data_IF_849304395201
#
_entry.id   IF_849304395201
#
_cell.length_a   1.000
_cell.length_b   1.000
_cell.length_c   1.000
_cell.angle_alpha   90.00
_cell.angle_beta   90.00
_cell.angle_gamma   90.00
#
_symmetry.space_group_name_H-M   'P 1'
#
loop_
_entity.id
_entity.type
_entity.pdbx_description
1 polymer ?
#
# COMPACT_ATOMS: atom_id res chain seq x y z
N UNK A 1 8.76 15.07 -13.47
CA UNK A 1 7.41 15.37 -12.65
C UNK A 1 7.49 14.70 -11.20
N UNK A 2 7.95 15.43 -10.19
CA UNK A 2 7.80 15.50 -8.59
C UNK A 2 6.50 15.29 -8.40
N UNK A 3 5.92 14.02 -8.62
CA UNK A 3 4.80 13.76 -7.97
C UNK A 3 4.73 14.52 -6.35
N UNK A 4 3.91 15.11 -6.06
CA UNK A 4 3.47 15.68 -4.69
C UNK A 4 2.69 14.78 -3.44
N UNK A 5 3.75 14.05 -2.87
CA UNK A 5 3.35 12.92 -1.89
C UNK A 5 2.63 13.79 -0.70
N UNK A 6 1.59 14.94 -0.87
CA UNK A 6 0.76 15.24 0.01
C UNK A 6 -0.55 15.22 -0.09
N UNK A 7 -1.18 14.00 -0.15
CA UNK A 7 -2.50 13.48 0.01
C UNK A 7 -2.39 12.65 0.98
N UNK A 8 -2.75 12.71 1.78
CA UNK A 8 -3.45 11.96 3.00
C UNK A 8 -2.43 11.28 4.60
N UNK A 9 -2.12 12.32 4.50
CA UNK A 9 -1.59 12.21 6.20
C UNK A 9 -2.79 11.88 6.90
N UNK A 10 -3.29 10.88 7.56
CA UNK A 10 -4.14 10.68 8.52
C UNK A 10 -3.90 11.35 9.41
N UNK A 11 -4.61 12.10 10.25
CA UNK A 11 -4.67 12.87 11.01
C UNK A 11 -4.48 12.18 12.12
N UNK A 12 -2.97 11.72 12.29
CA UNK A 12 -2.84 11.23 13.21
C UNK A 12 -1.96 11.92 14.78
N UNK A 13 -3.38 12.01 15.55
CA UNK A 13 -3.16 13.45 16.55
C UNK A 13 -1.64 12.94 17.43
N UNK A 14 -1.68 11.79 17.85
CA UNK A 14 -0.88 11.24 18.71
C UNK A 14 0.20 10.03 17.70
N UNK A 15 1.46 10.09 17.75
CA UNK A 15 2.49 9.98 16.95
C UNK A 15 2.79 8.31 17.13
N UNK A 16 3.10 8.31 18.48
CA UNK A 16 3.71 6.81 19.10
C UNK A 16 2.27 5.91 19.65
N UNK A 17 2.79 4.69 19.09
CA UNK A 17 1.89 3.46 19.81
C UNK A 17 2.77 3.20 20.91
N UNK A 18 2.50 3.17 22.34
CA UNK A 18 3.54 3.05 23.65
C UNK A 18 2.91 1.49 24.14
N UNK A 19 3.08 0.57 24.42
CA UNK A 19 2.92 -0.71 24.93
C UNK A 19 4.14 -1.20 25.92
N UNK A 20 3.83 -1.32 27.08
CA UNK A 20 4.63 -2.14 28.24
C UNK A 20 4.00 -2.47 29.42
N UNK A 21 4.50 -3.25 29.89
CA UNK A 21 3.99 -4.15 31.33
C UNK A 21 4.90 -3.55 32.72
N UNK A 22 4.26 -3.05 33.63
CA UNK A 22 4.44 -2.77 34.92
C UNK A 22 4.70 -3.69 35.68
N UNK A 23 5.33 -4.11 36.28
CA UNK A 23 6.06 -5.45 37.32
C UNK A 23 5.89 -4.50 38.67
N UNK A 24 4.38 -5.09 39.11
CA UNK A 24 3.92 -4.27 40.60
C UNK A 24 4.98 -4.37 41.51
N UNK A 25 5.86 -3.14 42.25
CA UNK A 25 7.00 -3.38 43.22
C UNK A 25 6.03 -2.61 44.56
N UNK A 26 5.15 -1.98 44.29
CA UNK A 26 4.29 -1.58 45.14
C UNK A 26 2.61 -1.71 45.26
N UNK A 27 2.43 -1.38 46.24
CA UNK A 27 0.66 -1.81 46.35
C UNK A 27 0.08 -0.81 45.43
N UNK A 28 -0.65 -1.83 44.04
CA UNK A 28 -1.33 -0.68 43.26
C UNK A 28 -3.04 -1.08 43.37
N UNK A 29 -3.72 0.00 43.66
CA UNK A 29 -5.02 -0.55 44.08
C UNK A 29 -5.69 -0.09 42.74
N UNK A 30 -7.44 -0.10 42.91
CA UNK A 30 -7.91 0.36 42.08
C UNK A 30 -8.02 1.99 42.09
N UNK A 31 -7.51 2.77 42.71
CA UNK A 31 -7.04 4.39 42.70
C UNK A 31 -5.92 4.64 42.36
N UNK A 32 -5.05 3.85 42.25
CA UNK A 32 -4.13 4.10 41.53
C UNK A 32 -4.18 3.78 40.14
N UNK A 33 -4.88 2.55 39.41
CA UNK A 33 -5.25 2.79 38.10
C UNK A 33 -6.13 3.93 38.14
N UNK A 34 -6.93 3.82 38.35
CA UNK A 34 -7.97 4.75 38.04
C UNK A 34 -7.15 6.78 37.99
N UNK A 35 -5.80 6.38 38.97
CA UNK A 35 -5.23 7.83 38.65
C UNK A 35 -4.42 7.55 37.72
N UNK A 36 -3.49 6.43 36.96
CA UNK A 36 -2.75 6.28 36.13
C UNK A 36 -3.44 6.52 34.66
N UNK A 37 -4.82 6.04 34.79
CA UNK A 37 -5.47 6.24 33.22
C UNK A 37 -5.89 7.21 32.95
N UNK A 38 -6.31 8.06 34.32
CA UNK A 38 -6.99 9.70 34.19
C UNK A 38 -5.47 10.23 33.59
N UNK A 39 -4.21 10.16 34.41
CA UNK A 39 -2.48 10.95 33.83
C UNK A 39 -2.68 10.61 32.29
N UNK A 40 -2.41 9.05 31.83
CA UNK A 40 -2.85 9.04 30.28
C UNK A 40 -3.36 9.39 29.51
N UNK A 41 -4.96 9.61 29.74
CA UNK A 41 -6.01 10.63 29.14
C UNK A 41 -5.34 11.84 29.08
N UNK A 42 -4.92 12.14 30.12
CA UNK A 42 -4.11 13.84 29.67
C UNK A 42 -3.20 13.71 28.50
N UNK A 43 -2.49 12.65 28.37
CA UNK A 43 -1.29 12.77 27.05
C UNK A 43 -1.25 12.36 26.40
N UNK A 44 -2.59 11.29 26.01
CA UNK A 44 -3.03 10.58 25.16
C UNK A 44 -4.12 10.33 24.65
N UNK A 45 -4.45 9.61 23.96
CA UNK A 45 -5.53 8.73 23.56
C UNK A 45 -5.27 7.16 23.54
N UNK A 46 -6.02 6.00 23.12
CA UNK A 46 -6.02 4.96 22.72
C UNK A 46 -6.25 4.17 23.82
N UNK A 47 -6.46 4.80 25.38
CA UNK A 47 -5.66 3.71 26.58
C UNK A 47 -6.23 2.86 26.79
N UNK A 48 -5.26 1.45 26.89
CA UNK A 48 -5.81 0.33 27.53
C UNK A 48 -4.60 0.53 29.15
N UNK A 49 -5.43 -0.22 30.08
CA UNK A 49 -4.80 -0.29 31.37
C UNK A 49 -5.72 -1.35 31.79
N UNK A 50 -4.61 -2.61 32.29
CA UNK A 50 -5.26 -4.18 32.61
C UNK A 50 -4.90 -4.35 33.76
N UNK A 51 -5.21 -4.10 34.93
CA UNK A 51 -4.16 -4.08 36.45
C UNK A 51 -4.71 -6.16 36.63
N UNK A 52 -3.48 -7.10 36.80
CA UNK A 52 -3.41 -8.01 37.89
C UNK A 52 -3.05 -7.89 39.02
N UNK A 53 -2.88 -8.88 40.04
CA UNK A 53 -2.21 -8.78 41.03
C UNK A 53 -0.46 -8.59 41.05
N UNK A 54 0.23 -8.63 40.07
CA UNK A 54 1.74 -8.74 39.89
C UNK A 54 2.14 -7.98 38.58
N UNK A 55 0.94 -7.23 37.90
CA UNK A 55 1.55 -6.81 36.83
C UNK A 55 -0.06 -5.51 36.19
N UNK A 56 0.84 -4.54 35.43
CA UNK A 56 -0.63 -4.00 34.77
C UNK A 56 0.06 -3.82 32.90
N UNK A 57 -0.87 -3.83 32.52
CA UNK A 57 -0.53 -4.27 30.95
C UNK A 57 -1.09 -2.70 30.34
N UNK A 58 -0.22 -1.95 29.64
CA UNK A 58 -0.33 -0.66 29.41
C UNK A 58 -0.57 -0.45 27.86
N UNK A 59 -1.02 0.31 27.21
CA UNK A 59 -1.01 0.52 26.26
C UNK A 59 -1.65 2.21 25.54
N UNK A 60 -1.04 2.88 25.08
CA UNK A 60 -1.33 4.13 25.17
C UNK A 60 -0.51 4.80 23.71
N UNK A 61 -1.83 5.76 23.03
CA UNK A 61 -1.28 6.28 21.82
C UNK A 61 -1.06 7.48 22.09
N UNK A 62 0.46 8.62 22.37
CA UNK A 62 1.16 9.69 23.07
C UNK A 62 1.70 10.17 21.61
N UNK A 63 2.11 11.40 21.90
CA UNK A 63 3.50 12.15 21.66
C UNK A 63 4.54 12.24 22.30
N UNK A 64 4.17 11.86 23.71
CA UNK A 64 5.50 11.86 24.73
C UNK A 64 5.43 10.57 25.45
N UNK A 65 5.80 9.33 24.86
CA UNK A 65 6.35 8.33 25.25
C UNK A 65 6.89 8.39 26.81
N UNK A 66 7.98 9.07 26.96
CA UNK A 66 8.58 9.08 27.83
C UNK A 66 7.67 9.54 29.18
N UNK A 67 7.12 10.22 29.15
CA UNK A 67 6.08 10.79 29.92
C UNK A 67 5.53 9.82 31.09
N UNK A 68 4.54 8.69 29.90
CA UNK A 68 3.94 7.58 30.25
C UNK A 68 4.77 6.55 30.87
N UNK A 69 6.22 6.26 30.70
CA UNK A 69 7.11 5.73 31.21
C UNK A 69 7.73 5.92 32.16
N UNK A 70 7.87 7.38 32.36
CA UNK A 70 8.18 8.16 33.63
C UNK A 70 7.15 7.76 34.56
N UNK A 71 6.01 8.26 34.60
CA UNK A 71 4.61 7.66 35.30
C UNK A 71 4.83 6.31 35.79
N UNK A 72 4.79 5.93 34.53
CA UNK A 72 4.78 3.85 35.37
C UNK A 72 5.97 3.75 36.32
N UNK A 73 6.95 3.84 35.64
CA UNK A 73 8.15 3.97 37.30
C UNK A 73 7.62 4.28 38.39
N UNK A 74 6.78 4.95 38.79
CA UNK A 74 6.49 5.27 40.13
C UNK A 74 5.82 4.00 40.51
N UNK A 75 5.42 3.23 40.22
CA UNK A 75 4.52 1.81 40.47
C UNK A 75 5.41 0.80 40.36
N UNK A 76 6.64 0.25 39.75
CA UNK A 76 7.30 -0.77 39.49
C UNK A 76 8.10 -0.24 38.55
N UNK A 77 8.83 -2.13 38.22
CA UNK A 77 10.13 -1.67 36.91
C UNK A 77 8.93 -2.64 36.05
N UNK A 78 9.28 -2.03 34.59
CA UNK A 78 9.03 -2.03 33.25
C UNK A 78 9.59 -3.20 32.66
N UNK A 79 9.04 -3.94 31.57
CA UNK A 79 9.23 -4.95 31.11
C UNK A 79 8.16 -4.95 29.64
N UNK A 80 8.52 -5.83 28.34
CA UNK A 80 8.27 -5.76 27.37
C UNK A 80 7.90 -4.33 26.62
N UNK A 81 8.41 -3.55 26.69
CA UNK A 81 8.38 -1.67 26.16
C UNK A 81 8.27 -2.34 24.65
N UNK A 82 7.68 -1.59 24.19
CA UNK A 82 7.61 -1.50 22.85
C UNK A 82 7.27 0.15 22.34
N UNK A 83 7.70 0.45 21.68
CA UNK A 83 7.03 1.86 21.18
C UNK A 83 7.22 2.28 19.31
N UNK A 84 6.06 2.10 19.05
CA UNK A 84 5.95 2.58 17.12
C UNK A 84 5.80 3.93 17.06
N UNK A 85 6.25 4.44 16.25
CA UNK A 85 5.81 5.59 15.15
C UNK A 85 5.41 4.95 14.22
N UNK A 86 3.39 5.55 14.83
CA UNK A 86 2.46 5.28 13.55
C UNK A 86 2.65 6.04 12.23
N UNK A 87 3.41 7.20 12.41
CA UNK A 87 3.35 8.11 11.35
C UNK A 87 4.42 7.59 10.48
N UNK A 88 5.39 6.92 10.74
CA UNK A 88 6.19 6.17 9.56
C UNK A 88 5.43 4.41 9.58
N UNK A 89 5.07 4.14 9.97
CA UNK A 89 4.31 2.60 9.92
C UNK A 89 3.00 3.06 8.69
N UNK A 90 2.79 4.40 9.07
CA UNK A 90 1.63 4.47 7.82
C UNK A 90 1.98 4.87 6.46
N UNK A 91 3.32 6.05 6.87
CA UNK A 91 3.66 6.36 5.54
C UNK A 91 4.26 4.62 4.41
N UNK A 92 5.04 4.15 5.26
CA UNK A 92 5.62 2.79 5.09
C UNK A 92 4.53 1.41 4.08
N UNK A 93 3.27 1.43 5.00
CA UNK A 93 1.94 1.21 4.07
C UNK A 93 1.54 1.64 3.16
N UNK A 94 1.84 3.26 3.02
CA UNK A 94 1.12 3.96 1.39
C UNK A 94 2.44 3.44 0.62
N UNK A 95 3.68 3.32 1.05
CA UNK A 95 4.60 3.43 -0.30
C UNK A 95 4.57 1.57 -0.75
N UNK A 96 4.39 0.55 0.24
CA UNK A 96 4.12 -0.48 0.41
C UNK A 96 2.93 -1.07 -0.97
N UNK A 97 1.48 -0.43 -0.38
CA UNK A 97 0.37 -0.24 -1.54
C UNK A 97 0.89 0.45 -2.73
N UNK A 98 1.43 1.63 -3.09
CA UNK A 98 1.99 2.12 -4.32
C UNK A 98 2.36 1.18 -4.80
N UNK A 99 3.40 0.86 -4.85
CA UNK A 99 4.52 0.01 -5.17
C UNK A 99 3.68 -1.31 -5.79
N UNK A 100 2.89 -1.88 -5.00
CA UNK A 100 2.09 -3.07 -5.30
C UNK A 100 1.22 -3.19 -6.56
N UNK A 101 0.60 -1.62 -6.87
CA UNK A 101 -0.26 -1.09 -7.76
C UNK A 101 0.56 -0.72 -8.93
N UNK A 102 1.58 -0.33 -8.94
CA UNK A 102 2.61 -0.16 -10.16
C UNK A 102 2.98 -1.82 -10.61
N UNK A 103 3.46 -2.52 -9.82
CA UNK A 103 3.43 -4.04 -9.88
C UNK A 103 2.30 -4.68 -10.49
N UNK A 104 1.11 -4.51 -10.11
CA UNK A 104 0.50 -5.24 -10.94
C UNK A 104 0.00 -4.34 -12.17
N UNK A 105 -0.17 -3.11 -12.09
CA UNK A 105 -0.25 -2.20 -13.72
C UNK A 105 0.98 -2.78 -14.46
N UNK A 106 2.04 -2.89 -14.08
CA UNK A 106 3.35 -3.29 -15.23
C UNK A 106 2.88 -4.90 -15.48
N UNK A 107 2.17 -6.01 -14.62
CA UNK A 107 1.70 -7.08 -14.95
C UNK A 107 0.77 -7.35 -15.73
N UNK A 108 -0.52 -5.98 -15.60
CA UNK A 108 -1.37 -6.22 -16.64
C UNK A 108 -1.05 -5.59 -18.26
N UNK A 109 -0.33 -4.85 -17.99
CA UNK A 109 0.54 -4.44 -19.77
C UNK A 109 1.11 -5.15 -20.20
N UNK A 110 1.85 -6.27 -19.21
CA UNK A 110 3.21 -7.45 -20.05
C UNK A 110 1.84 -8.07 -20.57
N UNK A 111 1.23 -8.47 -19.63
CA UNK A 111 -0.07 -9.48 -19.77
C UNK A 111 -0.77 -9.20 -21.35
N UNK A 112 -1.36 -7.80 -21.42
CA UNK A 112 -1.82 -7.55 -22.69
C UNK A 112 -0.59 -7.43 -23.52
N UNK A 113 0.44 -7.06 -23.48
CA UNK A 113 1.80 -6.68 -24.74
C UNK A 113 1.95 -9.21 -25.05
N UNK A 114 1.51 -9.86 -24.65
CA UNK A 114 1.67 -10.91 -24.82
C UNK A 114 1.20 -11.59 -26.32
N UNK A 115 1.82 -11.52 -27.33
CA UNK A 115 0.58 -11.95 -28.69
C UNK A 115 -0.32 -13.39 -28.39
N UNK A 116 -0.93 -13.25 -28.48
CA UNK A 116 -1.84 -14.27 -28.25
C UNK A 116 -1.74 -15.42 -29.35
N UNK A 117 -1.66 -16.65 -28.32
CA UNK A 117 -1.31 -18.33 -29.28
C UNK A 117 -2.10 -18.06 -30.77
N UNK A 118 -1.00 -18.33 -31.63
CA UNK A 118 -1.64 -18.36 -32.92
C UNK A 118 -2.73 -19.38 -32.92
N UNK A 119 -4.15 -18.68 -33.14
CA UNK A 119 -5.49 -19.86 -33.12
C UNK A 119 -4.58 -20.83 -34.42
N UNK A 120 -4.05 -20.57 -35.66
CA UNK A 120 -4.17 -21.07 -37.04
C UNK A 120 -2.48 -21.59 -36.95
N UNK A 121 -2.31 -22.62 -37.65
CA UNK A 121 -1.07 -22.70 -37.67
C UNK A 121 -0.54 -22.23 -39.08
N UNK A 122 -1.05 -21.25 -40.18
CA UNK A 122 -0.55 -20.59 -40.30
C UNK A 122 -1.40 -19.37 -40.59
N UNK A 123 -0.83 -18.04 -40.94
CA UNK A 123 -1.53 -16.46 -40.83
C UNK A 123 -1.20 -16.03 -42.66
N UNK A 124 -2.03 -15.33 -42.83
CA UNK A 124 -1.99 -14.78 -44.21
C UNK A 124 -2.33 -13.24 -43.75
N UNK A 125 -0.97 -12.79 -44.49
CA UNK A 125 -0.78 -10.90 -44.34
C UNK A 125 -0.81 -10.62 -45.63
N UNK A 126 -1.93 -9.14 -45.98
CA UNK A 126 -1.70 -8.79 -47.13
C UNK A 126 -1.76 -7.33 -47.39
N UNK A 127 -1.43 -7.06 -48.38
CA UNK A 127 -0.98 -5.49 -48.49
C UNK A 127 -1.76 -4.91 -49.52
N UNK A 128 -2.74 -3.55 -49.08
CA UNK A 128 -3.60 -3.26 -50.02
C UNK A 128 -3.21 -1.49 -50.31
N UNK A 129 -3.74 -1.35 -51.39
CA UNK A 129 -3.74 -0.54 -51.89
C UNK A 129 -5.52 0.32 -52.03
N UNK A 130 -6.33 0.65 -50.78
CA UNK A 130 -7.56 1.55 -50.82
C UNK A 130 -8.60 0.12 -50.47
N UNK A 131 -9.51 0.86 -49.92
CA UNK A 131 -10.91 -0.19 -49.05
C UNK A 131 -11.57 -1.13 -50.04
N UNK A 132 -11.73 -0.83 -51.29
CA UNK A 132 -12.12 -1.95 -52.40
C UNK A 132 -11.53 -3.11 -52.44
N UNK A 133 -9.99 -3.42 -52.11
CA UNK A 133 -8.77 -4.58 -52.00
C UNK A 133 -9.34 -4.85 -51.01
N UNK A 134 -9.20 -4.15 -49.94
CA UNK A 134 -8.92 -4.77 -48.67
C UNK A 134 -9.72 -5.69 -48.09
N UNK A 135 -11.66 -5.66 -48.90
CA UNK A 135 -12.84 -5.96 -48.58
C UNK A 135 -12.48 -7.42 -49.47
N UNK A 136 -11.65 -7.36 -50.75
CA UNK A 136 -12.04 -8.35 -51.42
C UNK A 136 -10.70 -9.49 -50.70
N UNK A 137 -10.09 -8.83 -50.16
CA UNK A 137 -8.50 -9.89 -49.41
C UNK A 137 -9.51 -10.60 -47.67
N UNK A 138 -10.34 -9.54 -46.91
CA UNK A 138 -10.75 -10.18 -46.37
C UNK A 138 -11.76 -10.84 -46.32
N UNK A 139 -12.85 -10.81 -47.72
CA UNK A 139 -13.48 -11.94 -48.37
C UNK A 139 -12.28 -13.19 -48.70
N UNK A 140 -11.59 -13.22 -48.83
CA UNK A 140 -10.99 -14.62 -49.30
C UNK A 140 -9.71 -15.26 -48.20
N UNK A 141 -10.34 -14.64 -46.97
CA UNK A 141 -9.76 -15.42 -45.75
C UNK A 141 -8.25 -14.69 -45.43
N UNK A 142 -8.36 -13.46 -45.45
CA UNK A 142 -6.76 -12.96 -45.33
C UNK A 142 -6.76 -12.53 -43.81
N UNK A 143 -5.86 -13.09 -43.19
CA UNK A 143 -6.07 -12.81 -41.33
C UNK A 143 -5.82 -11.06 -40.91
N UNK A 144 -5.22 -10.53 -41.50
CA UNK A 144 -4.86 -9.16 -41.55
C UNK A 144 -4.33 -8.84 -43.12
N UNK A 145 -5.05 -7.00 -43.17
CA UNK A 145 -5.03 -6.27 -44.38
C UNK A 145 -3.96 -5.24 -43.57
N UNK A 146 -3.11 -4.55 -44.56
CA UNK A 146 -2.06 -3.69 -43.95
C UNK A 146 -2.09 -2.50 -45.43
N UNK A 147 -2.72 -1.47 -44.86
CA UNK A 147 -3.10 -0.14 -45.90
C UNK A 147 -1.87 -0.07 -46.46
N UNK A 148 -1.39 0.06 -47.32
CA UNK A 148 -0.30 0.71 -48.14
C UNK A 148 -0.58 1.95 -48.49
N UNK A 149 -0.04 2.63 -49.37
CA UNK A 149 0.29 3.52 -50.40
C UNK A 149 0.19 3.34 -51.51
N UNK A 150 0.33 4.14 -52.68
CA UNK A 150 0.29 3.94 -53.54
C UNK A 150 1.47 3.17 -54.98
N UNK A 151 2.48 2.73 -53.68
CA UNK A 151 3.28 1.70 -53.97
C UNK A 151 2.63 0.64 -54.07
N UNK A 152 2.13 0.67 -52.73
CA UNK A 152 1.35 -1.25 -52.23
C UNK A 152 2.58 -1.09 -51.13
N UNK A 153 3.69 -0.35 -50.70
CA UNK A 153 4.80 -0.65 -49.45
C UNK A 153 3.36 -0.13 -48.14
N UNK A 154 3.92 -0.95 -47.49
CA UNK A 154 3.08 -0.64 -45.35
C UNK A 154 3.57 0.60 -44.82
N UNK A 155 2.99 1.34 -44.79
CA UNK A 155 3.07 2.67 -44.02
C UNK A 155 3.87 2.43 -42.96
N UNK A 156 4.85 2.49 -42.13
CA UNK A 156 5.68 2.51 -40.90
C UNK A 156 4.61 2.52 -39.47
N UNK A 157 3.47 2.92 -39.84
CA UNK A 157 2.28 3.19 -38.55
C UNK A 157 1.97 1.54 -38.66
N UNK A 158 1.89 0.54 -39.97
CA UNK A 158 1.08 -0.66 -40.04
C UNK A 158 2.14 -2.01 -39.71
N UNK A 159 3.52 -1.32 -39.85
CA UNK A 159 4.27 -2.40 -39.48
C UNK A 159 4.37 -2.40 -38.02
N UNK A 160 4.59 -1.50 -37.05
CA UNK A 160 3.78 -1.62 -35.91
C UNK A 160 3.31 -2.07 -34.97
N UNK A 161 2.18 -2.56 -35.79
CA UNK A 161 1.07 -3.50 -35.49
C UNK A 161 0.94 -5.30 -35.79
N UNK A 162 2.12 -5.09 -36.75
CA UNK A 162 1.72 -7.22 -37.13
C UNK A 162 2.48 -7.69 -35.84
#
# INVERSE_FOLDING_TARGET
AKVEADTAQADIKYGYCTEFIINIEKKFDNGDELNFKAYLESIGDSIVVVADDEIVKVHVHTNDPGLAIQKALTYGSLSKMKIDNMREEHKEKLIKEAQKAEAEKKAAEEAAKKPAEPKKKYGFISVSAGAGLSEIFEGLGVDVVIEGGQTMNPSEIGRAHV
#
